data_IF_364388135820
#
_entry.id   IF_364388135820
#
_cell.length_a   1.000
_cell.length_b   1.000
_cell.length_c   1.000
_cell.angle_alpha   90.00
_cell.angle_beta   90.00
_cell.angle_gamma   90.00
#
_symmetry.space_group_name_H-M   'P 1'
#
loop_
_entity.id
_entity.type
_entity.pdbx_description
1 polymer ?
#
# COMPACT_ATOMS: atom_id res chain seq x y z
N UNK A 1 14.64 1.04 -9.47
CA UNK A 1 13.01 0.57 -10.08
C UNK A 1 12.07 1.53 -8.96
N UNK A 2 10.43 1.69 -9.41
CA UNK A 2 10.12 2.71 -8.44
C UNK A 2 8.83 2.13 -8.59
N UNK A 3 8.07 2.16 -7.65
CA UNK A 3 6.91 1.83 -7.78
C UNK A 3 5.77 2.40 -7.87
N UNK A 4 4.55 2.80 -7.54
CA UNK A 4 3.30 3.39 -7.19
C UNK A 4 2.40 1.96 -6.44
N UNK A 5 1.61 2.92 -5.16
CA UNK A 5 0.81 2.10 -4.54
C UNK A 5 -0.39 3.52 -3.96
N UNK A 6 -1.67 2.95 -5.05
CA UNK A 6 -2.21 3.99 -4.32
C UNK A 6 -3.72 2.97 -3.82
N UNK A 7 -4.23 3.63 -2.81
CA UNK A 7 -5.10 3.80 -1.29
C UNK A 7 -6.54 3.61 -1.93
N UNK A 8 -7.43 1.56 -2.58
CA UNK A 8 -8.36 1.94 -2.87
C UNK A 8 -8.57 2.04 -4.67
N UNK A 9 -7.56 2.05 -5.28
CA UNK A 9 -8.39 2.65 -6.77
C UNK A 9 -6.66 1.99 -7.08
N UNK A 10 -6.91 2.35 -9.00
CA UNK A 10 -5.83 2.10 -9.62
C UNK A 10 -5.98 2.90 -10.60
N UNK A 11 -6.14 4.30 -10.82
CA UNK A 11 -6.46 5.24 -11.81
C UNK A 11 -4.93 5.72 -12.14
N UNK A 12 -3.97 5.43 -11.37
CA UNK A 12 -2.91 5.84 -11.68
C UNK A 12 -1.72 4.74 -12.50
N UNK A 13 -2.15 3.56 -12.62
CA UNK A 13 -1.57 2.59 -13.04
C UNK A 13 -0.70 3.14 -14.33
N UNK A 14 -1.24 3.00 -15.24
CA UNK A 14 -1.00 3.17 -16.86
C UNK A 14 -0.42 4.96 -16.87
N UNK A 15 -0.67 5.62 -16.61
CA UNK A 15 0.49 6.96 -16.33
C UNK A 15 1.26 6.83 -15.38
N UNK A 16 1.76 6.01 -14.58
CA UNK A 16 2.75 5.85 -13.89
C UNK A 16 3.64 4.69 -14.41
N UNK A 17 3.23 3.77 -14.93
CA UNK A 17 3.87 2.57 -15.84
C UNK A 17 4.51 3.15 -17.12
N UNK A 18 3.67 3.89 -17.73
CA UNK A 18 4.04 4.76 -18.54
C UNK A 18 5.16 5.89 -18.69
N UNK A 19 5.31 6.72 -17.65
CA UNK A 19 6.22 7.48 -17.48
C UNK A 19 7.35 6.60 -16.61
N UNK A 20 7.67 5.85 -16.11
CA UNK A 20 8.84 4.26 -16.13
C UNK A 20 9.04 3.89 -17.07
N UNK A 21 8.59 3.66 -18.22
CA UNK A 21 8.84 3.60 -19.45
C UNK A 21 10.22 4.70 -20.07
N UNK A 22 8.84 5.37 -19.86
CA UNK A 22 9.35 6.89 -20.86
C UNK A 22 10.79 7.50 -20.19
N UNK A 23 11.27 7.44 -18.95
CA UNK A 23 12.19 7.58 -17.93
C UNK A 23 13.42 6.44 -17.78
N UNK A 24 13.47 5.11 -18.60
CA UNK A 24 13.78 4.01 -18.91
C UNK A 24 14.29 3.52 -17.33
N UNK A 25 13.15 3.34 -16.06
CA UNK A 25 13.25 2.99 -15.07
C UNK A 25 12.36 1.83 -15.15
N UNK A 26 12.48 0.97 -14.21
CA UNK A 26 12.02 -0.27 -13.87
C UNK A 26 10.24 0.04 -13.12
N UNK A 27 9.30 -0.07 -13.50
CA UNK A 27 8.10 0.25 -12.91
C UNK A 27 7.37 -0.91 -12.32
N UNK A 28 6.79 -0.74 -11.40
CA UNK A 28 5.49 -1.58 -10.54
C UNK A 28 4.55 -0.72 -9.89
N UNK A 29 3.54 -1.33 -10.39
CA UNK A 29 2.04 -1.01 -9.89
C UNK A 29 1.36 -1.38 -9.54
N UNK A 30 0.58 -0.86 -8.29
CA UNK A 30 -0.88 -1.50 -7.04
C UNK A 30 -1.45 -0.92 -6.42
N UNK A 31 -1.91 -1.98 -5.63
CA UNK A 31 -3.56 -1.21 -5.01
C UNK A 31 -2.99 -1.73 -3.71
N UNK A 32 -3.12 -0.84 -2.64
CA UNK A 32 -3.81 -0.87 -0.71
C UNK A 32 -4.89 -1.11 -0.52
N UNK A 33 -5.26 -1.88 0.46
CA UNK A 33 -6.62 -1.62 1.12
C UNK A 33 -6.74 -2.10 2.14
N UNK A 34 -8.04 -1.88 3.58
CA UNK A 34 -7.61 -2.80 4.40
C UNK A 34 -9.05 -3.87 4.35
N UNK A 35 -8.65 -5.27 4.86
CA UNK A 35 -9.19 -6.06 4.53
C UNK A 35 -9.54 -6.69 6.27
N UNK A 36 -11.02 -7.46 6.00
CA UNK A 36 -11.23 -8.15 7.11
C UNK A 36 -10.93 -9.86 6.88
N UNK A 37 -10.72 -10.34 8.07
CA UNK A 37 -9.69 -11.77 8.06
C UNK A 37 -10.70 -11.97 8.88
N UNK A 38 -11.68 -12.94 9.13
CA UNK A 38 -12.66 -13.56 10.06
C UNK A 38 -12.07 -14.40 11.12
N UNK A 39 -10.78 -15.45 10.67
CA UNK A 39 -10.26 -16.03 11.30
C UNK A 39 -9.47 -15.44 12.23
N UNK A 40 -9.20 -14.19 12.26
CA UNK A 40 -8.12 -13.57 13.16
C UNK A 40 -9.89 -12.00 13.82
N UNK A 41 -10.59 -12.27 13.36
CA UNK A 41 -11.88 -11.31 14.45
C UNK A 41 -11.69 -10.97 15.49
N UNK A 42 -10.99 -11.52 16.71
CA UNK A 42 -11.18 -11.28 17.99
C UNK A 42 -9.05 -10.53 18.29
N UNK A 43 -8.39 -10.57 16.63
CA UNK A 43 -6.95 -10.40 17.51
C UNK A 43 -6.98 -9.27 16.60
N UNK A 44 -5.86 -8.48 16.97
CA UNK A 44 -5.24 -7.02 16.16
C UNK A 44 -4.07 -7.78 15.24
N UNK A 45 -3.95 -7.44 14.03
CA UNK A 45 -3.10 -7.89 13.54
C UNK A 45 -1.96 -7.12 12.58
N UNK A 46 -2.62 -6.03 12.08
CA UNK A 46 -1.39 -4.65 11.61
C UNK A 46 -2.42 -3.77 11.79
N UNK A 47 -3.69 -3.39 11.82
CA UNK A 47 -4.50 -2.04 12.14
C UNK A 47 -4.65 -1.84 13.73
N UNK A 48 -3.82 -0.78 14.28
CA UNK A 48 -3.91 -0.77 15.56
C UNK A 48 -5.86 -0.29 16.01
N UNK A 49 -6.08 -1.19 16.54
CA UNK A 49 -7.16 -0.96 17.66
C UNK A 49 -8.44 -1.18 16.72
N UNK A 50 -8.18 -2.25 15.74
CA UNK A 50 -8.93 -2.64 14.44
C UNK A 50 -9.04 -4.30 14.49
N UNK A 51 -9.36 -5.19 14.99
CA UNK A 51 -9.25 -6.53 15.44
C UNK A 51 -9.90 -7.06 14.11
N UNK A 52 -9.27 -8.14 13.30
CA UNK A 52 -9.92 -8.50 11.89
C UNK A 52 -9.62 -8.13 10.68
N UNK A 53 -9.00 -6.71 10.76
CA UNK A 53 -8.64 -6.02 10.01
C UNK A 53 -7.05 -5.61 9.64
N UNK A 54 -6.49 -5.82 8.55
CA UNK A 54 -5.09 -5.37 8.10
C UNK A 54 -5.08 -4.78 6.85
N UNK A 55 -3.84 -4.26 6.48
CA UNK A 55 -3.52 -3.49 5.05
C UNK A 55 -2.79 -4.89 4.44
N UNK A 56 -3.41 -4.50 3.75
CA UNK A 56 -3.30 -5.90 1.85
C UNK A 56 -3.37 -5.21 0.76
N UNK A 57 -2.25 -5.72 -0.03
CA UNK A 57 -1.76 -5.10 -0.88
C UNK A 57 -2.19 -6.15 -2.61
N UNK A 58 -2.51 -5.59 -3.53
CA UNK A 58 -2.06 -5.97 -5.12
C UNK A 58 -0.82 -5.27 -5.68
N UNK A 59 0.22 -6.15 -5.96
CA UNK A 59 1.58 -5.68 -6.29
C UNK A 59 1.75 -6.14 -8.47
N UNK A 60 2.43 -5.40 -8.81
CA UNK A 60 2.56 -5.98 -10.19
C UNK A 60 1.53 -5.63 -10.89
N UNK A 61 0.58 -4.78 -10.49
CA UNK A 61 -0.55 -4.46 -11.77
C UNK A 61 0.32 -3.88 -13.37
N UNK A 62 -0.03 -5.09 -14.41
CA UNK A 62 0.18 -4.14 -15.97
C UNK A 62 -0.26 -3.60 -16.34
N UNK A 63 -1.70 -2.86 -16.25
CA UNK A 63 -2.59 -1.66 -16.25
C UNK A 63 -4.00 -1.88 -15.27
N UNK A 64 -3.97 -0.37 -15.79
CA UNK A 64 -5.29 -0.09 -14.61
C UNK A 64 -6.47 -0.96 -15.21
N UNK A 65 -6.73 -1.21 -16.35
CA UNK A 65 -7.61 -1.59 -16.66
C UNK A 65 -8.36 -3.03 -16.06
N UNK A 66 -9.21 -3.44 -15.50
CA UNK A 66 -9.89 -4.32 -14.64
C UNK A 66 -10.90 -5.34 -15.34
N UNK A 67 -11.09 -6.45 -15.44
CA UNK A 67 -11.85 -7.29 -16.28
C UNK A 67 -13.37 -7.32 -15.56
N UNK A 68 -13.79 -7.08 -16.57
CA UNK A 68 -15.82 -6.91 -16.45
C UNK A 68 -16.45 -7.65 -15.17
N UNK A 69 -15.57 -8.83 -14.77
CA UNK A 69 -16.55 -9.75 -13.78
C UNK A 69 -15.92 -9.44 -12.19
N UNK A 70 -14.88 -8.50 -12.44
CA UNK A 70 -13.67 -8.54 -11.12
C UNK A 70 -14.47 -7.32 -10.77
N UNK A 71 -14.68 -6.06 -11.78
CA UNK A 71 -14.62 -4.26 -11.68
C UNK A 71 -16.01 -4.16 -10.57
N UNK A 72 -16.94 -5.08 -10.53
CA UNK A 72 -17.95 -4.87 -8.90
C UNK A 72 -16.83 -4.81 -7.49
N UNK A 73 -15.89 -5.61 -7.48
CA UNK A 73 -15.49 -5.34 -6.09
C UNK A 73 -14.61 -4.34 -6.41
N UNK A 74 -13.80 -3.70 -7.42
CA UNK A 74 -12.92 -2.58 -7.21
C UNK A 74 -14.27 -1.52 -6.94
N UNK A 75 -15.13 -1.57 -7.53
CA UNK A 75 -16.28 -0.50 -7.30
C UNK A 75 -16.16 -0.66 -6.05
N UNK A 76 -16.77 -1.41 -5.34
CA UNK A 76 -17.00 -1.83 -3.63
C UNK A 76 -16.17 -1.21 -2.74
N UNK A 77 -14.83 -1.35 -3.06
CA UNK A 77 -13.48 -0.99 -2.43
C UNK A 77 -14.35 0.67 -2.44
N UNK A 78 -14.43 1.98 -3.27
CA UNK A 78 -14.86 2.71 -3.50
C UNK A 78 -16.07 3.21 -2.86
N UNK A 79 -16.76 2.21 -2.54
CA UNK A 79 -17.98 2.18 -2.08
C UNK A 79 -18.16 2.88 -0.72
N UNK A 80 -17.41 1.38 -0.01
CA UNK A 80 -17.36 1.29 0.91
C UNK A 80 -16.20 2.46 2.06
N UNK A 81 -14.90 2.60 1.36
CA UNK A 81 -14.38 4.08 1.40
C UNK A 81 -15.14 5.49 1.54
N UNK A 82 -15.81 5.87 0.81
CA UNK A 82 -16.94 6.54 0.71
C UNK A 82 -17.96 7.01 1.87
N UNK A 83 -18.72 5.76 1.90
CA UNK A 83 -19.69 5.09 3.24
C UNK A 83 -18.60 5.84 4.37
N UNK A 84 -17.90 5.21 4.70
CA UNK A 84 -16.86 5.68 5.85
C UNK A 84 -16.38 6.89 6.01
N UNK A 85 -15.84 7.72 4.83
CA UNK A 85 -15.56 9.19 4.92
C UNK A 85 -16.97 9.78 5.37
N UNK A 86 -18.25 9.14 4.54
CA UNK A 86 -19.62 10.09 5.24
C UNK A 86 -19.88 9.86 6.38
N UNK A 87 -19.96 8.76 7.20
CA UNK A 87 -19.38 9.16 8.43
C UNK A 87 -19.03 9.42 9.19
N UNK A 88 -17.66 9.53 8.67
CA UNK A 88 -16.23 10.41 9.57
C UNK A 88 -17.26 11.88 9.94
N UNK A 89 -17.67 12.46 8.66
CA UNK A 89 -17.88 13.78 8.30
C UNK A 89 -19.10 13.89 9.71
N UNK A 90 -19.96 12.93 9.34
CA UNK A 90 -21.56 13.61 10.00
C UNK A 90 -21.30 14.04 11.37
N UNK A 91 -19.80 12.52 12.23
CA UNK A 91 -19.83 13.27 13.37
C UNK A 91 -18.53 14.13 13.66
N UNK A 92 -17.69 14.55 12.62
CA UNK A 92 -16.87 15.87 12.81
C UNK A 92 -18.05 16.80 12.76
N UNK A 93 -18.57 17.09 11.80
CA UNK A 93 -19.44 18.18 11.51
C UNK A 93 -20.36 18.49 12.74
N UNK A 94 -21.10 17.58 13.39
CA UNK A 94 -21.56 18.09 14.70
C UNK A 94 -20.75 18.51 16.07
N UNK A 95 -19.63 18.19 15.90
CA UNK A 95 -18.32 18.26 16.41
C UNK A 95 -17.48 20.33 16.65
N UNK A 96 -17.58 20.24 15.43
CA UNK A 96 -16.90 21.27 14.45
C UNK A 96 -17.81 22.31 14.52
N UNK A 97 -19.27 22.10 14.60
CA UNK A 97 -19.95 23.30 14.51
C UNK A 97 -19.95 24.76 15.12
N UNK A 98 -20.18 25.95 14.52
CA UNK A 98 -20.68 26.17 13.11
C UNK A 98 -19.77 26.04 12.29
N UNK A 99 -18.70 25.21 11.97
CA UNK A 99 -17.40 24.97 10.92
C UNK A 99 -18.35 23.22 9.97
N UNK A 100 -19.27 23.12 9.25
CA UNK A 100 -19.20 21.73 8.51
C UNK A 100 -18.84 22.02 6.67
N UNK A 101 -18.70 20.89 6.22
CA UNK A 101 -18.65 20.38 5.19
C UNK A 101 -19.52 19.63 4.35
N UNK A 102 -19.59 19.68 3.45
CA UNK A 102 -20.23 18.94 2.85
C UNK A 102 -19.88 17.77 1.32
N UNK A 103 -19.57 16.52 1.26
CA UNK A 103 -18.89 16.02 0.81
C UNK A 103 -19.12 15.88 -0.41
N UNK A 104 -20.07 16.34 -1.50
CA UNK A 104 -20.11 16.51 -2.82
C UNK A 104 -19.70 17.84 -3.17
N UNK A 105 -19.48 18.87 -2.29
CA UNK A 105 -19.08 20.29 -2.22
C UNK A 105 -17.69 20.11 -2.03
N UNK A 106 -18.05 20.38 -1.33
CA UNK A 106 -16.42 20.61 -0.64
C UNK A 106 -15.02 19.51 -0.13
N UNK A 107 -15.60 18.10 -0.25
CA UNK A 107 -14.21 17.00 -0.53
C UNK A 107 -13.92 16.26 -1.81
N UNK A 108 -15.28 16.11 -2.80
CA UNK A 108 -15.02 15.36 -3.66
C UNK A 108 -14.37 16.29 -4.93
N UNK A 109 -14.17 17.41 -4.90
CA UNK A 109 -13.53 18.45 -5.76
C UNK A 109 -11.83 18.57 -5.58
N UNK A 110 -11.32 17.95 -4.32
CA UNK A 110 -10.51 17.79 -3.78
C UNK A 110 -9.38 16.93 -4.28
N UNK A 111 -10.70 15.79 -4.87
CA UNK A 111 -9.59 14.36 -5.72
C UNK A 111 -9.23 14.73 -7.15
N UNK A 112 -8.58 13.82 -7.83
CA UNK A 112 -8.26 13.80 -9.18
C UNK A 112 -9.72 12.94 -9.88
N UNK A 113 -9.98 12.11 -8.80
CA UNK A 113 -10.78 10.82 -9.56
C UNK A 113 -11.90 10.50 -9.13
N UNK A 114 -12.46 11.71 -7.62
CA UNK A 114 -13.40 11.64 -6.84
C UNK A 114 -13.31 10.22 -5.69
N UNK A 115 -12.09 9.27 -5.75
CA UNK A 115 -11.83 8.66 -4.01
C UNK A 115 -11.07 9.74 -2.93
N UNK A 116 -11.92 10.71 -2.39
CA UNK A 116 -11.02 10.82 -1.17
C UNK A 116 -11.02 9.98 -0.48
N UNK A 117 -9.57 10.61 0.49
CA UNK A 117 -8.74 9.48 1.59
C UNK A 117 -9.31 10.94 3.30
N UNK A 118 -8.95 10.49 4.11
CA UNK A 118 -9.24 10.99 5.40
C UNK A 118 -8.49 12.41 5.22
N UNK A 119 -7.41 12.52 4.58
CA UNK A 119 -6.90 13.69 4.37
C UNK A 119 -7.47 14.84 3.42
N UNK A 120 -8.40 14.64 2.44
CA UNK A 120 -8.94 15.35 2.08
C UNK A 120 -10.24 16.07 2.92
N UNK A 121 -10.83 15.05 3.55
CA UNK A 121 -11.79 15.61 4.72
C UNK A 121 -10.69 16.62 5.35
N UNK A 122 -9.96 16.35 5.90
CA UNK A 122 -9.13 17.15 6.88
C UNK A 122 -8.70 18.93 5.99
N UNK A 123 -8.33 18.77 4.92
CA UNK A 123 -8.17 19.48 4.18
C UNK A 123 -9.56 20.37 3.78
N UNK A 124 -10.12 19.89 3.92
CA UNK A 124 -11.81 20.62 3.43
C UNK A 124 -12.44 21.41 4.84
N UNK A 125 -12.10 20.83 5.84
CA UNK A 125 -11.70 21.30 7.42
C UNK A 125 -11.52 22.42 7.04
N UNK A 126 -9.81 22.17 6.80
CA UNK A 126 -9.18 23.68 7.33
C UNK A 126 -9.72 24.54 6.36
N UNK A 127 -10.01 24.62 5.31
CA UNK A 127 -10.60 25.68 4.27
C UNK A 127 -11.50 25.97 4.50
N UNK A 128 -13.02 24.97 5.22
CA UNK A 128 -14.25 25.59 5.86
C UNK A 128 -13.86 26.61 6.90
N UNK A 129 -12.95 26.15 7.59
CA UNK A 129 -12.45 27.06 8.99
C UNK A 129 -12.23 28.72 8.75
N UNK A 130 -11.17 28.42 7.55
CA UNK A 130 -10.47 29.21 6.97
C UNK A 130 -11.55 30.24 6.61
N UNK A 131 -12.29 29.91 6.09
CA UNK A 131 -13.64 30.75 5.68
C UNK A 131 -15.02 31.35 6.50
N UNK A 132 -14.75 30.16 7.81
CA UNK A 132 -16.59 30.65 8.28
C UNK A 132 -16.13 31.39 9.38
N UNK A 133 -14.93 31.09 10.16
CA UNK A 133 -13.92 31.83 11.24
C UNK A 133 -13.31 33.03 11.24
N UNK A 134 -14.23 34.17 12.26
CA UNK A 134 -13.06 35.23 12.14
C UNK A 134 -11.34 35.28 12.63
N UNK A 135 -11.39 34.11 13.48
CA UNK A 135 -9.98 33.68 14.11
C UNK A 135 -9.69 32.12 14.18
N UNK A 136 -9.27 31.68 12.91
CA UNK A 136 -9.28 29.98 12.91
C UNK A 136 -8.67 29.57 13.67
N UNK A 137 -7.07 30.08 14.23
CA UNK A 137 -6.28 29.54 15.27
C UNK A 137 -7.09 29.78 16.87
N UNK A 138 -7.26 30.65 17.44
CA UNK A 138 -8.61 30.07 18.36
C UNK A 138 -9.88 29.47 18.16
N UNK A 139 -10.21 29.40 16.94
CA UNK A 139 -11.63 28.02 16.57
C UNK A 139 -10.50 26.96 16.87
N UNK A 140 -9.93 26.19 16.55
CA UNK A 140 -8.60 25.15 16.46
C UNK A 140 -8.14 25.01 17.80
N UNK A 141 -7.61 26.24 18.13
CA UNK A 141 -7.30 25.27 19.84
C UNK A 141 -8.27 25.43 20.70
N UNK A 142 -9.45 25.86 20.63
CA UNK A 142 -10.73 25.41 21.06
C UNK A 142 -11.35 23.97 20.90
N UNK A 143 -11.33 23.78 19.44
CA UNK A 143 -11.94 22.37 19.23
C UNK A 143 -10.78 21.06 19.55
N UNK A 144 -9.44 21.63 19.18
CA UNK A 144 -8.49 20.85 19.38
C UNK A 144 -7.98 20.51 20.95
N UNK A 145 -7.97 20.88 21.78
CA UNK A 145 -7.60 21.07 23.14
C UNK A 145 -6.17 21.37 23.27
N UNK A 146 -5.72 22.32 22.77
CA UNK A 146 -4.53 23.40 22.52
C UNK A 146 -4.23 24.71 23.41
N UNK A 147 -3.22 25.56 23.61
CA UNK A 147 -3.11 26.30 23.92
C UNK A 147 -3.13 26.99 22.44
N UNK A 148 -3.72 28.63 22.28
CA UNK A 148 -3.86 29.84 21.34
C UNK A 148 -2.10 29.61 20.56
N UNK A 149 -1.35 29.79 21.47
CA UNK A 149 0.18 30.23 21.05
C UNK A 149 0.76 28.34 20.28
N UNK A 150 0.41 27.59 21.16
CA UNK A 150 0.70 26.08 20.48
C UNK A 150 0.40 26.09 19.14
N UNK A 151 -1.21 26.33 19.05
CA UNK A 151 -2.01 26.55 18.01
C UNK A 151 -1.30 27.17 16.89
N UNK A 152 -0.83 27.86 16.84
CA UNK A 152 -0.08 28.93 16.03
C UNK A 152 1.20 28.55 15.10
N UNK A 153 1.58 27.85 16.55
CA UNK A 153 3.25 27.02 15.92
C UNK A 153 2.93 25.71 14.84
N UNK A 154 1.67 25.25 15.15
CA UNK A 154 1.26 24.18 14.52
C UNK A 154 0.81 24.60 13.14
N UNK A 155 -0.24 25.65 13.04
CA UNK A 155 -0.39 25.68 11.86
C UNK A 155 0.48 26.54 10.70
N UNK A 156 1.77 26.40 11.33
CA UNK A 156 2.86 27.28 10.30
C UNK A 156 3.13 26.36 9.94
N UNK A 157 3.30 25.21 10.27
CA UNK A 157 3.74 23.43 9.76
C UNK A 157 2.14 22.78 9.43
N UNK A 158 2.04 22.99 7.63
CA UNK A 158 0.89 21.94 7.74
C UNK A 158 1.01 21.15 7.45
N UNK A 159 1.65 19.81 7.45
CA UNK A 159 1.56 18.76 7.86
C UNK A 159 1.78 18.69 9.04
N UNK A 160 2.47 18.95 10.18
CA UNK A 160 1.90 18.83 11.51
C UNK A 160 0.64 19.00 11.67
N UNK A 161 -0.01 20.29 11.47
CA UNK A 161 -1.27 20.52 11.62
C UNK A 161 -2.56 19.82 11.12
N UNK A 162 -2.45 19.20 9.81
CA UNK A 162 -2.75 18.36 8.94
C UNK A 162 -2.93 16.78 10.16
N UNK A 163 -1.68 16.32 10.45
CA UNK A 163 -1.45 15.25 11.24
C UNK A 163 -2.40 15.44 12.69
N UNK A 164 -2.42 16.62 13.40
CA UNK A 164 -2.88 16.71 14.41
C UNK A 164 -4.74 16.71 14.23
N UNK A 165 -5.40 17.56 13.41
CA UNK A 165 -6.77 17.57 13.04
C UNK A 165 -7.08 15.86 13.01
N UNK A 166 -5.88 14.57 11.83
CA UNK A 166 -6.49 13.86 11.96
C UNK A 166 -6.14 12.99 12.74
N UNK A 167 -5.50 13.02 13.71
CA UNK A 167 -5.24 11.96 15.10
C UNK A 167 -6.22 12.53 16.24
N UNK A 168 -6.65 13.75 16.37
CA UNK A 168 -7.95 14.15 17.59
C UNK A 168 -8.86 13.59 16.75
N UNK A 169 -9.23 14.41 15.60
CA UNK A 169 -10.30 14.00 15.47
C UNK A 169 -11.17 12.57 14.69
N UNK A 170 -10.30 11.46 13.67
CA UNK A 170 -10.67 11.07 12.68
C UNK A 170 -10.25 9.55 12.95
N UNK A 171 -8.46 9.54 14.15
CA UNK A 171 -8.46 8.29 14.33
C UNK A 171 -9.22 7.66 15.98
N UNK A 172 -8.73 6.65 15.86
CA UNK A 172 -9.15 5.77 17.34
C UNK A 172 -9.12 6.94 18.61
N UNK A 173 -10.33 7.20 19.20
CA UNK A 173 -10.31 8.32 20.45
C UNK A 173 -11.16 9.50 19.72
N UNK A 174 -10.57 10.04 18.30
CA UNK A 174 -11.54 11.27 18.18
C UNK A 174 -13.02 10.73 18.15
N UNK A 175 -13.58 12.07 17.92
CA UNK A 175 -15.28 11.96 18.12
C UNK A 175 -15.62 11.49 16.67
N UNK A 176 -14.95 11.64 15.48
CA UNK A 176 -15.26 11.47 13.97
C UNK A 176 -14.94 9.63 14.21
N UNK A 177 -14.45 8.71 14.66
CA UNK A 177 -13.96 7.57 14.30
C UNK A 177 -14.84 6.70 14.83
N UNK A 178 -15.16 5.76 13.45
CA UNK A 178 -15.91 4.86 13.19
C UNK A 178 -15.15 3.70 13.54
N UNK A 179 -15.79 2.90 14.71
CA UNK A 179 -15.49 1.35 15.09
C UNK A 179 -15.55 0.89 13.66
N UNK A 180 -14.59 -0.47 13.38
CA UNK A 180 -14.73 -0.90 12.36
C UNK A 180 -15.62 -2.13 13.19
N UNK A 181 -16.42 -2.69 11.36
CA UNK A 181 -17.96 -3.65 11.77
C UNK A 181 -17.54 -4.53 10.56
N UNK A 182 -17.59 -6.15 10.90
CA UNK A 182 -18.04 -6.78 9.59
C UNK A 182 -19.04 -6.05 8.38
N UNK A 183 -18.52 -6.31 7.06
CA UNK A 183 -18.77 -5.87 6.25
C UNK A 183 -18.25 -4.50 5.75
N UNK A 184 -17.46 -3.54 7.14
CA UNK A 184 -16.94 -2.20 6.21
C UNK A 184 -15.68 -2.11 5.86
N UNK A 185 -15.43 -3.55 5.46
CA UNK A 185 -14.11 -3.80 4.36
C UNK A 185 -14.22 -5.19 3.51
N UNK A 186 -13.68 -5.20 2.63
CA UNK A 186 -13.66 -6.19 1.39
C UNK A 186 -13.52 -7.42 2.51
N UNK A 187 -13.56 -8.81 1.82
CA UNK A 187 -12.79 -9.71 2.20
C UNK A 187 -11.73 -10.43 2.28
N UNK A 188 -10.50 -11.12 2.97
CA UNK A 188 -9.32 -11.30 1.83
C UNK A 188 -9.20 -12.13 0.56
N UNK A 189 -10.48 -12.40 0.64
CA UNK A 189 -10.57 -13.78 -0.63
C UNK A 189 -11.34 -12.81 -2.05
N UNK A 190 -12.24 -11.60 -1.82
CA UNK A 190 -13.30 -10.82 -2.79
C UNK A 190 -11.21 -10.32 -3.09
N UNK A 191 -10.76 -9.49 -2.55
CA UNK A 191 -9.28 -8.89 -2.84
C UNK A 191 -8.76 -9.86 -4.18
N UNK A 192 -8.04 -10.65 -3.33
CA UNK A 192 -7.20 -11.64 -4.16
C UNK A 192 -7.87 -12.15 -5.33
N UNK A 193 -9.22 -12.04 -5.28
CA UNK A 193 -9.76 -12.73 -6.92
C UNK A 193 -9.82 -11.44 -7.78
N UNK A 194 -9.62 -9.51 -7.41
CA UNK A 194 -9.51 -8.64 -7.92
C UNK A 194 -8.36 -8.68 -8.48
N UNK A 195 -7.13 -9.34 -7.56
CA UNK A 195 -5.63 -9.18 -8.19
C UNK A 195 -5.07 -10.14 -9.07
N UNK A 196 -5.29 -11.09 -8.91
CA UNK A 196 -5.50 -12.69 -9.86
C UNK A 196 -6.15 -12.26 -11.37
N UNK A 197 -7.27 -11.93 -11.05
CA UNK A 197 -7.95 -11.62 -12.36
C UNK A 197 -7.34 -10.49 -13.12
N UNK A 198 -6.70 -9.73 -12.51
CA UNK A 198 -5.88 -8.78 -12.93
C UNK A 198 -4.56 -9.20 -13.96
N UNK A 199 -4.07 -10.10 -12.84
CA UNK A 199 -2.79 -11.05 -13.58
C UNK A 199 -1.84 -10.42 -12.29
N UNK A 200 -2.15 -9.87 -11.40
CA UNK A 200 -1.39 -9.20 -10.23
C UNK A 200 -1.32 -9.88 -8.98
N UNK A 201 -0.31 -9.82 -8.32
CA UNK A 201 0.37 -11.00 -7.33
C UNK A 201 -0.25 -10.15 -6.12
N UNK A 202 -0.92 -10.84 -4.88
CA UNK A 202 -1.36 -10.90 -3.68
C UNK A 202 -0.59 -10.99 -3.03
N UNK A 203 -0.12 -9.63 -2.54
CA UNK A 203 0.65 -9.14 -1.37
C UNK A 203 0.44 -8.50 0.07
N UNK A 204 0.92 -9.39 0.97
CA UNK A 204 0.67 -9.12 2.25
C UNK A 204 1.40 -8.17 2.65
N UNK A 205 0.64 -7.00 3.43
CA UNK A 205 1.44 -6.05 4.35
C UNK A 205 2.29 -6.10 5.78
N UNK A 206 3.45 -6.30 6.28
CA UNK A 206 4.01 -6.40 7.31
C UNK A 206 4.69 -4.83 7.70
N UNK A 207 3.81 -4.76 8.79
CA UNK A 207 4.27 -3.21 9.68
C UNK A 207 5.85 -3.10 10.26
N UNK A 208 5.55 -3.46 11.40
CA UNK A 208 6.65 -3.77 12.73
C UNK A 208 6.79 -4.53 13.80
N UNK A 209 5.97 -5.91 13.54
CA UNK A 209 5.58 -7.01 14.40
C UNK A 209 6.20 -6.81 15.93
N UNK A 210 4.83 -5.21 16.47
CA UNK A 210 4.87 -5.45 17.60
C UNK A 210 3.30 -5.80 18.05
N UNK A 211 2.50 -6.05 17.10
CA UNK A 211 0.74 -7.05 17.01
C UNK A 211 1.80 -8.02 17.68
N UNK A 212 0.15 -8.78 18.31
CA UNK A 212 0.87 -10.02 19.03
C UNK A 212 0.65 -11.37 17.56
N UNK A 213 -0.48 -11.13 16.44
CA UNK A 213 -0.32 -11.54 15.22
C UNK A 213 0.97 -11.17 14.84
N UNK A 214 1.33 -9.91 14.32
CA UNK A 214 3.02 -9.88 13.45
C UNK A 214 4.04 -10.38 14.14
N UNK A 215 4.02 -10.73 15.37
CA UNK A 215 4.91 -10.90 16.18
C UNK A 215 4.76 -13.08 16.10
N UNK A 216 3.93 -13.48 16.10
CA UNK A 216 3.62 -14.95 16.17
C UNK A 216 4.32 -15.55 14.36
N UNK A 217 4.40 -14.36 13.53
CA UNK A 217 5.02 -13.79 12.68
C UNK A 217 4.71 -15.73 11.60
N UNK A 218 5.12 -16.73 12.09
CA UNK A 218 4.97 -18.25 10.98
C UNK A 218 3.65 -18.32 11.09
N UNK A 219 2.55 -18.60 11.93
CA UNK A 219 1.50 -19.02 12.00
C UNK A 219 0.78 -18.30 10.75
N UNK A 220 0.83 -16.69 10.36
CA UNK A 220 0.63 -15.74 9.79
C UNK A 220 0.79 -16.03 8.68
N UNK A 221 2.44 -15.86 8.50
CA UNK A 221 2.64 -16.16 7.03
C UNK A 221 1.84 -17.19 6.43
N UNK A 222 2.12 -18.49 7.16
CA UNK A 222 1.91 -19.66 6.72
C UNK A 222 0.31 -19.82 6.39
N UNK A 223 -0.72 -18.88 7.09
CA UNK A 223 -2.09 -18.74 6.98
C UNK A 223 -2.08 -17.65 5.77
N UNK A 224 -1.36 -16.68 5.69
CA UNK A 224 -1.42 -15.97 4.16
C UNK A 224 -1.40 -16.91 3.13
N UNK A 225 -0.15 -17.58 3.33
CA UNK A 225 0.38 -18.21 1.76
C UNK A 225 -0.93 -19.43 1.37
N UNK A 226 -1.59 -19.59 2.48
CA UNK A 226 -2.73 -20.52 2.26
C UNK A 226 -3.77 -20.01 1.62
N UNK A 227 -3.77 -18.52 1.96
CA UNK A 227 -5.21 -18.06 1.35
C UNK A 227 -4.75 -17.26 -0.35
N UNK A 228 -3.42 -17.19 -0.74
CA UNK A 228 -2.93 -17.11 -2.09
C UNK A 228 -1.45 -16.06 -1.96
N UNK A 229 -1.28 -15.76 -1.06
CA UNK A 229 -0.35 -14.78 -1.11
C UNK A 229 0.96 -15.01 -1.40
N UNK A 230 1.52 -14.57 -1.95
CA UNK A 230 2.95 -14.68 -3.13
C UNK A 230 3.79 -13.65 -2.89
N UNK A 231 3.93 -12.58 -2.11
CA UNK A 231 4.96 -11.57 -1.71
C UNK A 231 4.60 -10.87 -0.47
N UNK A 232 5.52 -10.57 -0.04
CA UNK A 232 5.51 -9.85 1.81
C UNK A 232 5.79 -8.22 1.16
N UNK A 233 4.97 -7.11 1.81
CA UNK A 233 5.50 -5.88 1.88
C UNK A 233 6.19 -5.44 3.34
N UNK A 234 7.10 -4.29 3.49
CA UNK A 234 7.46 -3.74 4.18
C UNK A 234 7.94 -2.81 4.18
N UNK A 235 7.60 -1.76 4.84
CA UNK A 235 7.78 -0.42 5.36
C UNK A 235 9.13 0.12 5.93
N UNK A 236 10.85 -0.36 5.53
CA UNK A 236 11.70 -0.27 6.47
C UNK A 236 11.56 1.33 7.03
N UNK A 237 11.11 2.16 7.47
CA UNK A 237 11.17 3.50 7.76
C UNK A 237 10.52 3.63 8.99
N UNK A 238 9.54 2.75 8.81
CA UNK A 238 8.69 2.26 10.26
C UNK A 238 9.61 1.30 11.34
N UNK A 239 10.41 0.64 10.53
CA UNK A 239 11.39 0.14 11.89
C UNK A 239 12.95 0.56 11.97
N UNK A 240 13.93 1.26 11.55
CA UNK A 240 14.90 1.69 11.11
C UNK A 240 14.91 3.04 11.57
N UNK A 241 14.12 4.05 11.32
CA UNK A 241 14.34 5.39 11.35
C UNK A 241 13.47 6.13 12.98
N UNK A 242 13.53 5.40 13.76
CA UNK A 242 12.81 5.78 15.30
C UNK A 242 13.84 6.47 16.01
N UNK A 243 13.01 7.71 16.86
CA UNK A 243 14.08 8.04 17.48
C UNK A 243 14.35 7.06 18.90
N UNK A 244 13.35 6.91 19.57
CA UNK A 244 13.56 5.82 20.72
C UNK A 244 14.79 4.63 20.27
N UNK A 245 15.77 4.54 21.30
CA UNK A 245 17.01 3.60 20.78
C UNK A 245 16.26 2.12 21.06
N UNK A 246 15.39 2.34 22.15
CA UNK A 246 14.92 0.62 22.43
C UNK A 246 14.01 0.05 22.07
N UNK A 247 12.98 1.08 20.94
CA UNK A 247 11.82 0.74 20.07
C UNK A 247 12.69 0.73 18.82
N UNK A 248 13.49 0.84 18.65
CA UNK A 248 14.19 0.95 17.15
C UNK A 248 15.10 -0.41 17.51
N UNK A 249 15.67 -0.56 18.33
CA UNK A 249 16.06 -1.74 18.68
C UNK A 249 15.34 -3.50 18.57
N UNK A 250 14.14 -3.46 19.17
CA UNK A 250 13.13 -3.92 19.14
C UNK A 250 12.46 -4.17 17.75
N UNK A 251 12.03 -2.91 16.69
CA UNK A 251 11.62 -3.35 15.59
C UNK A 251 12.71 -3.44 14.98
N UNK A 252 13.58 -3.36 14.11
CA UNK A 252 15.29 -3.63 13.61
C UNK A 252 15.39 -5.68 13.91
N UNK A 253 15.12 -5.64 15.02
CA UNK A 253 15.23 -7.46 15.42
C UNK A 253 13.69 -8.12 15.15
N UNK A 254 12.95 -7.31 14.70
CA UNK A 254 11.85 -7.76 14.10
C UNK A 254 11.46 -8.06 13.12
N UNK A 255 11.83 -7.34 12.45
CA UNK A 255 11.97 -6.97 10.49
C UNK A 255 13.26 -8.06 10.12
N UNK A 256 14.39 -8.05 11.18
CA UNK A 256 15.14 -8.95 10.30
C UNK A 256 15.08 -10.73 10.56
N UNK A 257 13.93 -10.82 11.71
CA UNK A 257 13.11 -12.20 11.69
C UNK A 257 12.27 -12.28 10.72
N UNK A 258 11.50 -11.03 10.62
CA UNK A 258 10.19 -11.47 9.16
C UNK A 258 11.04 -11.47 7.82
N UNK A 259 12.04 -10.89 7.32
CA UNK A 259 13.07 -11.15 6.20
C UNK A 259 13.37 -12.76 6.19
N UNK A 260 14.08 -13.52 7.30
CA UNK A 260 14.35 -15.06 7.03
C UNK A 260 13.34 -15.44 7.22
N UNK A 261 12.53 -15.01 7.67
CA UNK A 261 10.68 -16.27 7.67
C UNK A 261 10.52 -16.03 6.58
N UNK A 262 10.48 -15.03 5.70
CA UNK A 262 9.86 -14.27 4.45
C UNK A 262 10.67 -15.38 3.32
N UNK A 263 12.04 -15.50 3.41
CA UNK A 263 13.24 -16.08 2.89
C UNK A 263 13.00 -18.14 2.72
N UNK A 264 12.75 -18.09 4.00
CA UNK A 264 12.21 -19.67 4.53
C UNK A 264 10.96 -19.89 3.79
N UNK A 265 10.34 -19.39 3.27
CA UNK A 265 8.66 -19.55 2.29
C UNK A 265 9.10 -18.92 1.24
N UNK A 266 9.61 -18.82 0.68
CA UNK A 266 10.05 -18.43 -0.68
C UNK A 266 9.43 -16.81 -0.80
N UNK A 267 9.16 -16.38 -0.11
CA UNK A 267 7.89 -14.77 -0.09
C UNK A 267 8.97 -13.84 -0.68
N UNK A 268 9.40 -13.39 -1.73
CA UNK A 268 9.35 -12.15 -2.19
C UNK A 268 9.32 -11.00 -1.41
N UNK A 269 10.37 -9.93 -1.25
CA UNK A 269 10.09 -8.97 -0.18
C UNK A 269 10.19 -7.24 -1.29
N UNK A 270 9.04 -6.70 -1.25
CA UNK A 270 8.26 -5.67 -1.86
C UNK A 270 8.67 -4.26 -0.47
N UNK A 271 9.67 -3.74 -1.06
CA UNK A 271 9.45 -2.47 0.04
C UNK A 271 8.59 -1.41 -0.81
N UNK A 272 8.06 -0.57 0.66
CA UNK A 272 7.34 0.46 0.27
C UNK A 272 7.54 1.94 1.25
N UNK A 273 7.62 3.52 0.81
CA UNK A 273 7.68 4.31 1.72
C UNK A 273 6.29 4.52 1.58
N UNK A 274 6.34 5.43 3.32
CA UNK A 274 5.26 5.73 3.40
C UNK A 274 4.78 7.28 2.98
N UNK A 275 4.65 7.55 1.90
CA UNK A 275 4.79 9.21 0.96
C UNK A 275 3.13 9.16 1.29
N UNK A 276 2.28 9.51 2.21
CA UNK A 276 0.83 10.24 2.28
C UNK A 276 1.14 11.56 2.81
N UNK A 277 2.54 12.24 3.04
CA UNK A 277 1.93 13.85 3.58
C UNK A 277 3.04 14.08 3.13
N UNK A 278 3.13 15.38 3.00
CA UNK A 278 4.30 16.29 2.72
C UNK A 278 5.83 16.16 3.53
N UNK A 279 6.64 16.30 2.81
CA UNK A 279 8.19 15.85 3.91
C UNK A 279 8.62 14.65 3.57
N UNK A 280 7.84 13.61 3.75
CA UNK A 280 8.23 12.02 3.58
C UNK A 280 9.17 11.97 3.04
N UNK A 281 10.44 10.90 2.99
CA UNK A 281 11.31 10.30 1.44
C UNK A 281 10.58 9.63 0.74
N UNK A 282 11.22 9.98 -0.35
CA UNK A 282 10.95 9.42 -1.56
C UNK A 282 11.06 7.88 -1.54
N UNK A 283 12.66 7.69 -0.96
CA UNK A 283 13.42 5.95 -1.32
C UNK A 283 13.62 5.95 0.03
N UNK A 284 14.13 4.92 0.90
CA UNK A 284 14.79 4.67 1.88
C UNK A 284 16.42 4.50 1.67
N UNK A 285 16.85 4.85 2.82
CA UNK A 285 18.58 5.00 2.74
C UNK A 285 18.93 3.38 3.12
N UNK A 286 18.72 2.59 1.83
CA UNK A 286 19.32 1.13 2.13
C UNK A 286 20.80 0.62 2.76
N UNK A 287 21.61 1.54 2.46
CA UNK A 287 23.02 1.86 2.98
C UNK A 287 23.44 1.81 4.77
N UNK A 288 21.81 2.28 4.82
CA UNK A 288 22.00 2.28 6.86
C UNK A 288 22.66 0.78 7.23
N UNK A 289 23.45 1.49 8.44
CA UNK A 289 23.58 -0.20 9.29
C UNK A 289 22.87 -1.05 9.32
N UNK A 290 21.63 -0.57 9.75
CA UNK A 290 20.16 -1.51 10.36
C UNK A 290 19.52 -1.98 8.85
N UNK A 291 19.91 -1.65 7.45
CA UNK A 291 19.01 -1.97 6.69
C UNK A 291 20.04 -2.89 5.07
N UNK A 292 21.33 -2.30 5.67
CA UNK A 292 22.50 -3.19 5.00
C UNK A 292 22.25 -4.90 5.07
N UNK A 293 22.04 -5.21 5.98
CA UNK A 293 21.82 -6.82 6.36
C UNK A 293 20.91 -7.48 5.73
N UNK A 294 19.74 -6.83 5.18
CA UNK A 294 18.53 -7.18 4.27
C UNK A 294 18.64 -6.57 2.88
N UNK A 295 19.12 -5.43 2.58
CA UNK A 295 19.24 -5.10 0.97
C UNK A 295 19.02 -5.60 0.19
N UNK A 296 20.26 -6.90 -0.19
CA UNK A 296 19.90 -7.97 -0.94
C UNK A 296 18.53 -8.56 -1.78
N UNK A 297 17.49 -9.01 -0.07
CA UNK A 297 16.54 -9.55 -0.07
C UNK A 297 15.32 -8.51 -0.73
N UNK A 298 16.05 -7.10 -0.32
CA UNK A 298 14.26 -6.24 -0.77
C UNK A 298 15.15 -6.09 -2.48
N UNK A 299 16.43 -5.70 -3.10
CA UNK A 299 16.66 -6.03 -4.09
C UNK A 299 16.21 -6.70 -5.21
N UNK A 300 16.37 -8.07 -4.68
CA UNK A 300 15.99 -9.63 -5.24
C UNK A 300 14.06 -9.47 -5.04
N UNK A 301 13.85 -8.69 -4.33
CA UNK A 301 11.93 -8.81 -4.77
C UNK A 301 11.60 -7.43 -5.63
N UNK A 302 12.38 -6.29 -6.05
CA UNK A 302 12.60 -5.36 -6.46
C UNK A 302 12.66 -5.94 -8.02
N UNK A 303 13.11 -6.86 -8.21
CA UNK A 303 13.42 -7.67 -9.51
C UNK A 303 12.75 -9.04 -9.40
N UNK A 304 12.14 -9.23 -9.01
CA UNK A 304 11.01 -10.06 -9.04
C UNK A 304 9.43 -9.56 -9.08
N UNK A 305 9.64 -8.39 -8.62
CA UNK A 305 8.15 -7.59 -9.31
C UNK A 305 8.52 -7.02 -10.29
N UNK A 306 9.53 -6.48 -10.75
CA UNK A 306 9.74 -5.94 -12.11
C UNK A 306 9.52 -6.96 -13.33
N UNK A 307 10.29 -8.15 -13.16
CA UNK A 307 10.22 -9.22 -14.10
C UNK A 307 8.64 -9.81 -14.19
N UNK A 308 7.91 -9.85 -13.15
CA UNK A 308 6.70 -9.98 -13.19
C UNK A 308 5.94 -9.08 -14.09
N UNK A 309 5.51 -7.95 -13.67
CA UNK A 309 5.23 -6.64 -14.51
C UNK A 309 5.76 -6.90 -16.02
N UNK A 310 7.21 -6.66 -16.36
CA UNK A 310 7.75 -6.77 -17.84
C UNK A 310 7.15 -7.83 -18.47
N UNK A 311 7.29 -9.21 -17.91
CA UNK A 311 6.59 -9.91 -18.86
C UNK A 311 5.08 -10.51 -19.21
N UNK A 312 4.23 -9.65 -18.35
CA UNK A 312 2.81 -9.50 -18.18
C UNK A 312 2.37 -8.64 -18.61
N UNK A 313 3.03 -7.90 -18.89
CA UNK A 313 2.99 -6.37 -20.07
C UNK A 313 3.57 -6.97 -21.18
N UNK A 314 4.60 -7.45 -21.72
CA UNK A 314 5.05 -7.78 -22.90
C UNK A 314 4.44 -9.27 -23.84
N UNK A 315 4.03 -10.12 -22.64
CA UNK A 315 3.53 -11.06 -23.13
C UNK A 315 2.25 -12.04 -22.81
N UNK A 316 1.66 -11.35 -21.42
CA UNK A 316 0.68 -11.52 -20.93
C UNK A 316 1.42 -13.18 -20.31
N UNK A 317 2.35 -13.10 -19.70
CA UNK A 317 3.04 -14.70 -19.09
C UNK A 317 3.41 -14.18 -17.95
N UNK A 318 2.68 -12.93 -16.79
CA UNK A 318 3.24 -12.93 -15.62
C UNK A 318 3.12 -14.25 -14.82
N UNK A 319 3.58 -14.14 -13.51
CA UNK A 319 3.18 -15.11 -12.30
C UNK A 319 2.34 -16.04 -12.27
N UNK A 320 1.13 -15.54 -12.37
CA UNK A 320 -0.29 -16.02 -12.24
C UNK A 320 -0.68 -17.07 -13.77
N UNK A 321 -0.37 -16.52 -14.86
CA UNK A 321 -0.31 -17.04 -16.10
C UNK A 321 -0.47 -18.52 -15.72
N UNK A 322 -1.34 -19.83 -16.81
CA UNK A 322 -1.33 -21.17 -16.81
C UNK A 322 -0.05 -21.21 -17.70
N UNK A 323 1.14 -20.45 -18.03
CA UNK A 323 2.24 -20.67 -18.76
C UNK A 323 3.43 -20.79 -17.32
N UNK A 324 3.12 -19.60 -16.15
CA UNK A 324 4.06 -19.72 -15.81
C UNK A 324 3.74 -20.97 -14.59
N UNK A 325 2.51 -21.36 -14.46
CA UNK A 325 2.26 -22.71 -13.55
C UNK A 325 2.34 -23.99 -13.93
N UNK A 326 2.37 -23.85 -15.34
CA UNK A 326 2.83 -25.09 -16.09
C UNK A 326 3.90 -25.33 -15.91
N UNK A 327 5.00 -24.30 -16.20
CA UNK A 327 6.30 -24.62 -16.69
C UNK A 327 7.32 -24.19 -15.23
N UNK A 328 6.63 -23.75 -14.32
CA UNK A 328 7.42 -23.62 -12.90
C UNK A 328 6.58 -23.61 -11.73
N UNK A 329 6.16 -24.85 -11.46
CA UNK A 329 4.99 -25.24 -10.58
C UNK A 329 4.99 -25.06 -9.14
N UNK A 330 6.68 -24.88 -8.98
CA UNK A 330 7.49 -24.72 -7.55
C UNK A 330 7.56 -23.02 -7.14
N UNK A 331 6.92 -22.98 -6.13
CA UNK A 331 6.85 -21.18 -6.07
C UNK A 331 8.71 -20.90 -6.21
N UNK A 332 9.67 -21.37 -5.51
CA UNK A 332 10.63 -20.97 -5.89
C UNK A 332 11.37 -20.76 -6.95
N UNK A 333 11.60 -22.03 -7.61
CA UNK A 333 11.37 -22.01 -9.47
C UNK A 333 10.70 -20.58 -10.18
N UNK A 334 9.72 -20.42 -9.39
CA UNK A 334 8.75 -19.26 -10.54
C UNK A 334 9.15 -18.02 -9.94
N UNK A 335 9.37 -17.80 -8.51
CA UNK A 335 10.18 -16.62 -8.17
C UNK A 335 11.95 -16.64 -8.45
N UNK A 336 12.72 -17.34 -8.64
CA UNK A 336 14.30 -17.36 -8.98
C UNK A 336 14.07 -17.06 -10.88
N UNK A 337 12.82 -17.32 -11.38
CA UNK A 337 12.47 -16.86 -12.74
C UNK A 337 12.14 -15.64 -13.01
N UNK A 338 11.47 -15.06 -12.24
CA UNK A 338 10.86 -13.64 -12.47
C UNK A 338 12.01 -12.80 -11.90
N UNK A 339 12.90 -13.28 -10.69
CA UNK A 339 14.07 -12.45 -10.65
C UNK A 339 14.67 -12.50 -11.31
N UNK A 340 15.02 -13.21 -12.17
CA UNK A 340 16.29 -13.45 -12.82
C UNK A 340 16.01 -12.98 -14.04
N UNK A 341 14.97 -12.69 -15.02
CA UNK A 341 14.53 -12.16 -16.17
C UNK A 341 14.58 -10.47 -15.57
N UNK A 342 13.87 -10.10 -14.28
CA UNK A 342 13.79 -8.53 -14.05
C UNK A 342 15.44 -7.97 -13.90
N UNK A 343 16.22 -8.80 -13.70
CA UNK A 343 18.06 -8.40 -13.54
C UNK A 343 18.50 -8.14 -15.31
N UNK A 344 17.75 -9.28 -16.35
CA UNK A 344 18.28 -9.20 -17.69
C UNK A 344 17.60 -7.91 -18.34
N UNK A 345 15.97 -8.30 -18.12
CA UNK A 345 15.38 -7.20 -19.20
C UNK A 345 15.60 -6.05 -18.62
N UNK A 346 16.29 -4.83 -19.72
CA UNK A 346 16.56 -3.72 -19.23
C UNK A 346 15.04 -2.51 -19.16
N UNK A 347 15.28 -1.52 -18.18
CA UNK A 347 13.85 -0.89 -17.93
C UNK A 347 14.00 0.48 -19.03
N UNK A 348 12.39 0.15 -19.32
CA UNK A 348 12.11 1.31 -20.11
C UNK A 348 11.41 0.27 -21.12
N UNK A 349 11.24 1.39 -22.62
CA UNK A 349 10.54 0.86 -23.90
C UNK A 349 11.11 -0.68 -24.30
N UNK A 350 12.60 -0.42 -24.59
CA UNK A 350 13.73 -1.05 -24.95
C UNK A 350 13.25 -2.84 -24.76
N UNK A 351 13.13 -2.97 -23.26
CA UNK A 351 12.88 -4.19 -22.61
C UNK A 351 11.49 -4.57 -22.91
N UNK A 352 10.56 -4.12 -22.99
CA UNK A 352 8.98 -4.19 -23.44
C UNK A 352 9.41 -5.10 -24.38
N UNK A 353 9.76 -4.12 -25.75
CA UNK A 353 10.18 -4.31 -27.34
C UNK A 353 10.36 -5.60 -27.45
N UNK A 354 11.48 -5.70 -26.35
CA UNK A 354 12.62 -7.08 -26.51
C UNK A 354 11.47 -8.36 -26.38
N UNK A 355 10.81 -8.17 -24.89
CA UNK A 355 9.75 -9.08 -24.28
C UNK A 355 9.01 -9.71 -25.56
N UNK A 356 8.24 -8.60 -26.35
CA UNK A 356 6.96 -9.11 -27.32
C UNK A 356 7.31 -9.58 -28.58
N UNK A 357 8.85 -9.46 -28.79
CA UNK A 357 9.96 -10.82 -29.91
C UNK A 357 10.10 -11.74 -29.47
N UNK A 358 9.73 -11.84 -28.23
CA UNK A 358 9.64 -14.24 -27.59
C UNK A 358 8.39 -14.49 -28.02
N UNK A 359 8.40 -15.81 -28.39
CA UNK A 359 7.55 -16.51 -28.79
C UNK A 359 6.97 -17.06 -27.21
N UNK A 360 5.24 -17.08 -27.29
CA UNK A 360 5.16 -16.97 -26.09
C UNK A 360 5.00 -18.99 -25.60
N UNK A 361 5.67 -19.74 -26.23
CA UNK A 361 5.65 -20.76 -26.38
C UNK A 361 7.23 -21.02 -25.72
N UNK A 362 8.06 -20.67 -25.60
CA UNK A 362 9.42 -20.85 -24.98
C UNK A 362 9.51 -21.10 -23.74
N UNK A 363 10.44 -21.65 -22.98
CA UNK A 363 10.73 -22.34 -22.19
C UNK A 363 11.38 -21.39 -20.71
N UNK A 364 10.88 -21.57 -19.67
CA UNK A 364 11.93 -20.57 -19.18
C UNK A 364 13.26 -20.14 -19.41
N UNK A 365 13.69 -21.35 -19.56
CA UNK A 365 15.51 -20.98 -19.89
C UNK A 365 15.77 -20.55 -21.34
N UNK A 366 14.80 -20.87 -22.46
CA UNK A 366 14.98 -20.06 -23.54
C UNK A 366 14.65 -19.04 -23.66
N UNK A 367 13.58 -18.58 -22.56
CA UNK A 367 13.44 -17.01 -22.27
C UNK A 367 14.33 -16.31 -21.73
N UNK A 368 15.07 -16.59 -20.45
CA UNK A 368 16.12 -16.48 -19.98
C UNK A 368 17.80 -16.19 -21.14
N UNK A 369 17.52 -17.41 -21.72
CA UNK A 369 18.87 -16.89 -22.76
C UNK A 369 18.57 -16.29 -23.66
N UNK A 370 17.77 -15.81 -23.94
CA UNK A 370 17.44 -14.68 -25.17
C UNK A 370 17.10 -13.40 -24.69
N UNK A 371 17.90 -12.88 -22.95
CA UNK A 371 17.86 -12.00 -22.52
C UNK A 371 18.93 -11.36 -22.40
N UNK A 372 20.17 -12.38 -22.98
CA UNK A 372 21.56 -12.20 -22.54
C UNK A 372 21.95 -11.38 -24.15
#
# INVERSE_FOLDING_TARGET
>A
MMGIVDFDVLDGVDEFLTACELSGIGGSAGIETRVFVPEYASQEINSPGEPGVCYHMGIGFSSGRVPDEVAPILADLGHRAAERNQRILSRVNTYLAPVTIDYKRDVLPLTPAGHPTERHLVAAYIQAAGRSTADPASFWAGKLGTSLEEMAAIMADAPQFQNLIRARLMKRGGVGYVQPQSGMFPSLEDFHKLIVACGALPCAAWLDGTTDTERAGEDWLDFLIGKGVVALNIIPDRNWNIPDPEIKRIKVRNLYRIVELARERDLPLNIGTEMNSFGQKMVDDLATAELAPVQEAFVDGAHFVYGHTALQRGLGLGYQSEWAQAHLPARRQRNDFYSKLGYRIPPGPEGIAQLRQFSPDLSPDEMLSQGD
#
